data_IF_719575882647
#
_entry.id   IF_719575882647
#
_cell.length_a   1.000
_cell.length_b   1.000
_cell.length_c   1.000
_cell.angle_alpha   90.00
_cell.angle_beta   90.00
_cell.angle_gamma   90.00
#
_symmetry.space_group_name_H-M   'P 1'
#
loop_
_entity.id
_entity.type
_entity.pdbx_description
1 polymer ?
#
# COMPACT_ATOMS: atom_id res chain seq x y z
N UNK A 1 6.82 -12.39 1.76
CA UNK A 1 6.52 -11.34 1.19
C UNK A 1 5.73 -11.47 0.16
N UNK A 2 4.46 -10.51 -0.22
CA UNK A 2 3.83 -10.72 -1.26
C UNK A 2 3.09 -9.53 -1.87
N UNK A 3 3.33 -9.69 -3.05
CA UNK A 3 3.35 -8.62 -4.06
C UNK A 3 2.06 -8.22 -4.73
N UNK A 4 1.29 -6.98 -4.48
CA UNK A 4 -0.06 -6.68 -4.85
C UNK A 4 0.13 -5.88 -6.09
N UNK A 5 -0.68 -5.51 -7.07
CA UNK A 5 -0.17 -4.86 -8.26
C UNK A 5 -1.42 -4.04 -8.38
N UNK A 6 -1.40 -3.22 -8.65
CA UNK A 6 -2.57 -1.75 -9.23
C UNK A 6 -2.11 -1.88 -10.75
N UNK A 7 -3.45 -1.56 -11.70
CA UNK A 7 -3.50 -1.01 -12.92
C UNK A 7 -2.40 -0.11 -13.33
N UNK A 8 -2.00 0.61 -12.50
CA UNK A 8 -1.17 1.65 -13.07
C UNK A 8 -0.01 1.27 -13.19
N UNK A 9 0.37 -0.03 -13.08
CA UNK A 9 1.42 -0.92 -12.52
C UNK A 9 2.31 -0.60 -11.39
N UNK A 10 1.67 -0.05 -10.49
CA UNK A 10 2.61 -0.16 -9.07
C UNK A 10 2.13 -0.86 -8.47
N UNK A 11 3.95 -1.51 -7.71
CA UNK A 11 3.47 -2.98 -6.79
C UNK A 11 3.59 -2.53 -5.27
N UNK A 12 3.07 -2.99 -4.72
CA UNK A 12 3.42 -2.71 -3.12
C UNK A 12 3.53 -4.17 -2.56
N UNK A 13 4.54 -3.83 -1.72
CA UNK A 13 4.89 -5.34 -0.69
C UNK A 13 4.72 -5.74 0.11
N UNK A 14 3.67 -6.54 0.40
CA UNK A 14 3.13 -6.59 1.72
C UNK A 14 3.88 -8.15 2.51
N UNK A 15 3.95 -8.11 3.78
CA UNK A 15 3.78 -9.00 4.78
C UNK A 15 3.45 -9.29 5.30
N UNK A 16 2.80 -10.95 5.36
CA UNK A 16 1.94 -11.97 6.12
C UNK A 16 2.49 -12.33 7.22
N UNK A 17 2.03 -11.87 8.58
CA UNK A 17 2.31 -12.50 9.25
C UNK A 17 1.46 -12.48 10.92
N UNK A 18 0.62 -13.00 11.66
CA UNK A 18 -0.78 -12.36 13.03
C UNK A 18 -2.14 -12.51 12.08
N UNK A 19 -2.34 -13.17 11.04
CA UNK A 19 -3.31 -13.26 10.22
C UNK A 19 -3.50 -11.85 9.72
N UNK A 20 -2.45 -10.85 9.25
CA UNK A 20 -2.81 -9.43 8.64
C UNK A 20 -1.43 -9.72 7.54
N UNK A 21 -1.79 -8.80 6.26
CA UNK A 21 -0.84 -8.80 5.65
C UNK A 21 -0.17 -6.80 6.27
N UNK A 22 1.28 -6.97 6.24
CA UNK A 22 1.13 -4.99 6.71
C UNK A 22 1.61 -4.57 5.32
N UNK A 23 1.34 -3.25 5.10
CA UNK A 23 2.76 -2.87 4.07
C UNK A 23 3.32 -1.35 5.15
N UNK A 24 4.89 -1.62 4.59
CA UNK A 24 5.52 -0.75 5.30
C UNK A 24 6.56 -0.76 4.51
N UNK A 25 6.46 0.75 3.59
CA UNK A 25 7.74 1.29 2.47
C UNK A 25 8.27 2.68 2.95
N UNK A 26 9.54 2.95 2.24
CA UNK A 26 10.34 3.76 2.16
C UNK A 26 10.42 4.33 0.90
N UNK A 27 10.22 5.28 0.17
CA UNK A 27 10.69 5.89 -1.03
C UNK A 27 10.85 7.60 -1.68
N UNK A 28 11.83 7.69 -2.17
CA UNK A 28 12.30 9.04 -3.00
C UNK A 28 10.94 9.21 -4.16
N UNK A 29 9.64 9.95 -4.42
CA UNK A 29 9.26 10.71 -5.29
C UNK A 29 9.84 11.91 -5.77
N UNK A 30 9.67 11.51 -7.13
CA UNK A 30 9.47 12.76 -7.69
C UNK A 30 8.27 14.19 -7.66
N UNK A 31 9.20 15.41 -7.53
CA UNK A 31 8.10 16.50 -7.48
C UNK A 31 7.56 16.97 -8.56
N UNK A 32 6.67 18.30 -9.25
CA UNK A 32 7.08 19.07 -10.03
C UNK A 32 7.87 20.34 -9.29
N UNK A 33 8.89 20.97 -10.00
CA UNK A 33 9.81 21.84 -9.26
C UNK A 33 11.33 21.45 -10.05
N UNK A 34 12.06 22.31 -9.46
CA UNK A 34 13.97 22.13 -10.10
C UNK A 34 14.23 20.70 -9.16
N UNK A 35 14.34 19.82 -9.70
CA UNK A 35 15.36 18.34 -9.10
C UNK A 35 14.58 18.10 -7.66
N UNK A 36 13.31 18.42 -6.95
CA UNK A 36 13.47 17.85 -5.62
C UNK A 36 12.77 16.58 -5.86
N UNK A 37 13.37 15.62 -4.60
CA UNK A 37 13.25 14.40 -4.24
C UNK A 37 12.04 14.63 -2.73
N UNK A 38 11.01 14.71 -2.61
CA UNK A 38 10.10 14.52 -1.51
C UNK A 38 10.35 13.14 -0.76
N UNK A 39 10.44 12.85 0.18
CA UNK A 39 10.53 11.12 0.87
C UNK A 39 9.06 10.87 1.29
N UNK A 40 8.68 9.49 0.94
CA UNK A 40 7.46 9.05 1.11
C UNK A 40 7.55 8.10 1.63
N UNK A 41 6.94 7.68 2.79
CA UNK A 41 6.55 6.65 3.83
C UNK A 41 4.87 6.07 3.80
N UNK A 42 4.57 4.89 3.35
CA UNK A 42 3.72 4.33 3.28
C UNK A 42 3.39 3.24 4.46
N UNK A 43 2.57 3.42 5.87
CA UNK A 43 1.83 2.11 6.26
C UNK A 43 0.25 1.89 6.35
N UNK A 44 0.57 0.44 6.02
CA UNK A 44 -0.90 0.14 6.01
C UNK A 44 -1.01 -1.04 6.78
N UNK A 45 -2.49 -1.75 6.86
CA UNK A 45 -2.57 -3.32 7.33
C UNK A 45 -4.01 -3.37 6.73
N UNK A 46 -4.00 -4.82 6.51
CA UNK A 46 -5.15 -5.45 5.46
C UNK A 46 -5.28 -7.08 6.31
N UNK A 47 -5.92 -7.18 7.43
CA UNK A 47 -6.48 -8.10 7.79
C UNK A 47 -6.83 -9.02 6.78
N UNK A 48 -7.10 -10.08 7.38
CA UNK A 48 -7.27 -11.94 6.78
C UNK A 48 -8.66 -10.85 6.96
N UNK A 49 -10.01 -11.22 6.01
CA UNK A 49 -11.20 -11.18 5.66
C UNK A 49 -12.09 -12.16 6.62
N UNK A 50 -12.93 -11.55 7.22
CA UNK A 50 -14.13 -12.36 8.06
C UNK A 50 -15.59 -12.21 7.57
N UNK A 51 -16.17 -13.18 7.47
CA UNK A 51 -15.05 -14.59 7.60
C UNK A 51 -14.39 -15.02 6.57
N UNK A 52 -13.10 -15.76 6.96
CA UNK A 52 -12.34 -16.09 6.16
C UNK A 52 -13.12 -17.00 4.90
N UNK A 53 -11.87 -16.85 3.79
CA UNK A 53 -12.47 -17.04 2.78
C UNK A 53 -11.17 -17.80 1.29
N UNK A 54 -11.36 -18.74 1.31
CA UNK A 54 -10.42 -19.77 0.39
C UNK A 54 -10.95 -20.01 -0.67
N UNK A 55 -10.42 -19.82 -1.57
CA UNK A 55 -9.51 -18.72 -1.89
C UNK A 55 -10.10 -17.35 -1.48
N UNK A 56 -8.81 -16.50 -1.01
CA UNK A 56 -9.12 -14.67 -1.02
C UNK A 56 -9.39 -14.14 -1.81
N UNK A 57 -10.53 -14.05 -2.32
CA UNK A 57 -10.72 -13.10 -3.21
C UNK A 57 -11.03 -11.57 -3.38
N UNK A 58 -10.85 -11.11 -2.04
CA UNK A 58 -11.01 -9.64 -1.96
C UNK A 58 -10.24 -9.48 -0.51
N UNK A 59 -9.10 -8.53 -0.71
CA UNK A 59 -8.50 -7.91 0.56
C UNK A 59 -8.23 -6.45 0.58
N UNK A 60 -9.11 -5.97 1.47
CA UNK A 60 -9.47 -4.78 2.06
C UNK A 60 -8.31 -4.53 3.01
N UNK A 61 -7.69 -3.05 3.35
CA UNK A 61 -7.38 -2.74 4.18
C UNK A 61 -7.18 -1.18 4.37
N UNK A 62 -6.40 -0.33 5.07
CA UNK A 62 -6.66 1.01 5.66
C UNK A 62 -5.19 1.10 5.80
N UNK A 63 -4.67 2.64 5.73
CA UNK A 63 -3.24 2.96 5.96
C UNK A 63 -3.47 4.49 5.84
N UNK A 64 -2.01 4.96 6.08
CA UNK A 64 -1.67 6.18 6.24
C UNK A 64 -0.25 6.23 4.84
N UNK A 65 -0.25 7.45 4.59
CA UNK A 65 0.82 7.90 3.55
C UNK A 65 1.37 9.02 4.08
N UNK A 66 2.62 9.04 4.29
CA UNK A 66 3.53 10.63 4.59
C UNK A 66 4.32 11.15 3.66
N UNK A 67 4.06 12.27 2.91
CA UNK A 67 5.00 12.98 2.48
C UNK A 67 5.68 14.01 2.68
N UNK A 68 6.76 14.22 2.93
CA UNK A 68 7.47 15.55 3.83
C UNK A 68 8.33 15.80 2.17
N UNK A 69 8.82 17.04 2.51
CA UNK A 69 9.84 17.79 1.68
C UNK A 69 8.81 19.18 1.00
N UNK A 70 8.83 19.61 -0.51
CA UNK A 70 8.66 20.69 -0.79
C UNK A 70 6.59 20.70 -1.50
N UNK A 71 6.35 19.51 -1.59
CA UNK A 71 5.02 18.72 -1.68
C UNK A 71 4.80 17.83 -0.60
N UNK A 72 4.58 18.88 0.70
CA UNK A 72 4.39 18.05 1.65
C UNK A 72 2.85 17.59 2.53
N UNK A 73 2.62 16.40 2.59
CA UNK A 73 1.25 15.68 2.26
C UNK A 73 1.11 14.48 3.56
N UNK A 74 0.25 14.51 4.01
CA UNK A 74 -0.54 13.57 4.83
C UNK A 74 -1.76 12.85 4.57
N UNK A 75 -1.76 11.84 4.51
CA UNK A 75 -3.18 11.01 3.56
C UNK A 75 -3.62 9.50 3.88
N UNK A 76 -4.61 9.38 4.76
CA UNK A 76 -5.58 8.48 4.75
C UNK A 76 -5.83 7.54 3.73
N UNK A 77 -6.04 6.57 3.31
CA UNK A 77 -6.04 5.85 2.45
C UNK A 77 -6.76 4.47 2.84
N UNK A 78 -8.31 4.01 2.02
CA UNK A 78 -8.80 2.93 1.96
C UNK A 78 -8.49 2.61 0.89
N UNK A 79 -7.90 0.83 0.78
CA UNK A 79 -7.25 -0.14 -0.53
C UNK A 79 -8.16 -1.44 -0.25
N UNK A 80 -8.70 -1.65 -1.63
CA UNK A 80 -9.04 -2.90 -2.24
C UNK A 80 -8.56 -3.91 -3.05
N UNK A 81 -8.11 -4.81 -2.86
CA UNK A 81 -7.61 -5.36 -3.51
C UNK A 81 -7.86 -7.11 -4.18
N UNK A 82 -8.47 -6.68 -5.01
CA UNK A 82 -9.32 -8.04 -5.84
C UNK A 82 -8.91 -9.10 -6.50
N UNK A 83 -8.72 -10.48 -6.39
CA UNK A 83 -7.95 -11.29 -7.01
C UNK A 83 -8.77 -11.85 -8.67
N UNK A 84 -7.87 -11.74 -9.55
CA UNK A 84 -7.73 -11.45 -11.01
C UNK A 84 -7.63 -12.79 -11.59
N UNK A 85 -6.76 -13.66 -11.12
CA UNK A 85 -6.50 -15.35 -11.48
C UNK A 85 -6.29 -16.02 -10.32
N UNK A 86 -6.34 -17.43 -11.04
CA UNK A 86 -5.58 -18.34 -10.04
C UNK A 86 -4.31 -18.74 -9.43
#
# INVERSE_FOLDING_TARGET
MSFFHAPSGAVEPLVFGDGNWTLNTESDIGVPGPKHRDALEKAGQYPLPHPPQDPITTLTGHGNQEQTGSCAANVDFDETFTRTGE
#
